data_IF_160675504337
#
_entry.id   IF_160675504337
#
_cell.length_a   1.000
_cell.length_b   1.000
_cell.length_c   1.000
_cell.angle_alpha   90.00
_cell.angle_beta   90.00
_cell.angle_gamma   90.00
#
_symmetry.space_group_name_H-M   'P 1'
#
loop_
_entity.id
_entity.type
_entity.pdbx_description
1 polymer ?
#
# COMPACT_ATOMS: atom_id res chain seq x y z
N UNK A 1 24.88 -40.55 -13.31
CA UNK A 1 24.41 -39.44 -13.50
C UNK A 1 23.71 -39.56 -13.17
N UNK A 2 24.01 -39.02 -12.46
CA UNK A 2 23.62 -38.99 -12.06
C UNK A 2 22.97 -38.06 -11.80
N UNK A 3 22.79 -37.76 -11.22
CA UNK A 3 22.25 -36.88 -11.49
C UNK A 3 22.17 -36.47 -11.09
N UNK A 4 21.82 -36.46 -11.19
CA UNK A 4 20.83 -35.69 -10.72
C UNK A 4 20.46 -35.74 -10.73
N UNK A 5 20.58 -35.99 -10.07
CA UNK A 5 19.91 -35.26 -9.73
C UNK A 5 19.55 -34.59 -9.32
N UNK A 6 19.60 -33.93 -9.29
CA UNK A 6 19.07 -33.44 -8.26
C UNK A 6 18.35 -32.30 -8.72
N UNK A 7 17.84 -32.93 -9.12
CA UNK A 7 17.33 -31.91 -9.65
C UNK A 7 16.28 -32.13 -9.06
N UNK A 8 15.30 -32.59 -8.78
CA UNK A 8 14.60 -32.62 -7.51
C UNK A 8 14.21 -31.65 -6.81
N UNK A 9 15.62 -31.62 -5.59
CA UNK A 9 15.27 -31.03 -4.82
C UNK A 9 14.88 -29.55 -4.97
N UNK A 10 15.34 -28.78 -6.07
CA UNK A 10 14.78 -27.02 -6.33
C UNK A 10 13.34 -27.11 -6.02
N UNK A 11 12.64 -27.37 -6.58
CA UNK A 11 10.61 -27.19 -6.00
C UNK A 11 10.91 -26.66 -4.46
N UNK A 12 11.39 -28.28 -3.74
CA UNK A 12 11.51 -28.02 -2.35
C UNK A 12 11.77 -26.65 -1.84
N UNK A 13 13.10 -26.77 -2.37
CA UNK A 13 13.68 -25.18 -1.63
C UNK A 13 12.77 -24.11 -1.83
N UNK A 14 12.48 -23.63 -3.50
CA UNK A 14 11.22 -22.65 -3.16
C UNK A 14 9.97 -22.63 -2.86
N UNK A 15 9.60 -23.37 -1.96
CA UNK A 15 8.46 -23.10 -1.56
C UNK A 15 8.27 -22.67 -0.39
N UNK A 16 8.95 -22.39 0.58
CA UNK A 16 9.26 -21.49 1.29
C UNK A 16 9.01 -20.04 1.10
N UNK A 17 7.95 -19.22 0.98
CA UNK A 17 7.67 -17.73 1.36
C UNK A 17 7.32 -17.32 2.11
N UNK A 18 7.42 -16.08 2.33
CA UNK A 18 6.90 -14.98 3.15
C UNK A 18 5.54 -14.28 2.79
N UNK A 19 4.81 -14.36 3.18
CA UNK A 19 3.47 -13.63 2.88
C UNK A 19 2.86 -12.64 4.19
N UNK A 20 2.05 -11.60 4.07
CA UNK A 20 2.08 -10.83 4.53
C UNK A 20 0.10 -10.23 4.58
N UNK A 21 -0.40 -9.98 5.37
CA UNK A 21 -1.79 -9.55 5.33
C UNK A 21 -2.03 -8.69 6.45
N UNK A 22 -3.18 -7.37 5.91
CA UNK A 22 -3.44 -6.53 6.60
C UNK A 22 -3.40 -5.22 5.78
N UNK A 23 -4.02 -3.50 6.83
CA UNK A 23 -4.03 -3.58 8.41
C UNK A 23 -5.20 -4.19 8.84
N UNK A 24 -4.95 -4.86 9.90
CA UNK A 24 -5.86 -5.29 10.73
C UNK A 24 -6.28 -4.10 12.27
N UNK A 25 -7.28 -3.87 12.31
CA UNK A 25 -7.49 -3.06 13.46
C UNK A 25 -7.57 -3.83 14.92
N UNK A 26 -7.48 -2.92 16.08
CA UNK A 26 -7.35 -4.24 17.73
C UNK A 26 -8.64 -5.65 17.22
N UNK A 27 -9.63 -4.36 17.16
CA UNK A 27 -10.87 -5.14 17.13
C UNK A 27 -10.89 -7.14 16.59
N UNK A 28 -10.06 -6.71 15.25
CA UNK A 28 -10.16 -7.60 14.65
C UNK A 28 -9.17 -8.37 14.66
N UNK A 29 -7.65 -7.81 15.48
CA UNK A 29 -6.78 -8.64 15.66
C UNK A 29 -7.12 -9.81 17.19
N UNK A 30 -8.33 -9.04 17.74
CA UNK A 30 -7.96 -9.70 19.04
C UNK A 30 -9.42 -10.77 18.96
N UNK A 31 -10.03 -10.58 17.40
CA UNK A 31 -10.72 -12.00 17.04
C UNK A 31 -9.78 -13.02 15.99
N UNK A 32 -8.76 -12.16 15.23
CA UNK A 32 -8.06 -13.26 14.45
C UNK A 32 -7.22 -14.07 15.48
N UNK A 33 -6.15 -13.39 16.22
CA UNK A 33 -5.68 -14.15 17.29
C UNK A 33 -6.00 -15.67 17.37
N UNK A 34 -7.56 -15.38 18.48
CA UNK A 34 -7.78 -16.91 18.84
C UNK A 34 -8.16 -17.88 17.33
N UNK A 35 -8.46 -17.38 16.60
CA UNK A 35 -8.47 -18.35 15.34
C UNK A 35 -7.12 -18.93 14.67
N UNK A 36 -6.18 -18.24 14.78
CA UNK A 36 -4.95 -18.28 14.36
C UNK A 36 -4.37 -19.73 14.72
N UNK A 37 -4.19 -19.41 16.05
CA UNK A 37 -3.24 -20.50 17.09
C UNK A 37 -4.06 -21.79 16.94
N UNK A 38 -5.06 -22.34 16.76
CA UNK A 38 -5.60 -24.02 16.36
C UNK A 38 -5.11 -23.94 15.04
N UNK A 39 -5.22 -22.73 14.38
CA UNK A 39 -4.97 -23.29 12.52
C UNK A 39 -3.81 -23.39 12.11
N UNK A 40 -2.54 -22.44 13.02
CA UNK A 40 -1.41 -22.66 12.42
C UNK A 40 -0.19 -22.67 13.50
N UNK A 41 0.63 -23.63 12.83
CA UNK A 41 1.51 -23.83 13.96
C UNK A 41 2.07 -22.65 14.45
N UNK A 42 2.68 -22.78 15.80
CA UNK A 42 3.16 -22.14 16.84
C UNK A 42 4.68 -21.61 16.12
N UNK A 43 4.59 -20.21 15.70
CA UNK A 43 5.99 -19.76 15.31
C UNK A 43 5.97 -19.29 13.73
N UNK A 44 4.90 -20.10 13.06
CA UNK A 44 4.89 -20.02 11.81
C UNK A 44 4.27 -18.88 11.17
N UNK A 45 3.49 -17.84 12.25
CA UNK A 45 2.76 -16.61 12.03
C UNK A 45 3.36 -15.38 13.00
N UNK A 46 2.91 -14.25 12.75
CA UNK A 46 3.08 -13.29 13.70
C UNK A 46 2.64 -12.13 13.60
N UNK A 47 2.26 -11.12 14.31
CA UNK A 47 0.97 -9.86 14.19
C UNK A 47 2.48 -8.43 14.32
N UNK A 48 2.59 -7.95 13.46
CA UNK A 48 3.49 -6.74 13.61
C UNK A 48 2.82 -5.73 13.87
N UNK A 49 3.27 -4.87 14.54
CA UNK A 49 2.63 -3.19 14.64
C UNK A 49 2.89 -2.45 12.84
N UNK A 50 2.48 -1.86 12.67
CA UNK A 50 2.34 -0.88 11.44
C UNK A 50 1.43 0.33 11.17
N UNK A 51 2.88 1.40 10.82
CA UNK A 51 2.34 2.78 10.84
C UNK A 51 2.21 2.90 9.42
N UNK A 52 1.40 3.21 8.50
CA UNK A 52 1.18 4.05 7.05
C UNK A 52 0.87 5.09 7.13
N UNK A 53 2.15 5.85 6.97
CA UNK A 53 2.06 7.36 6.97
C UNK A 53 0.95 8.49 5.92
N UNK A 54 0.12 9.19 6.87
CA UNK A 54 -0.52 10.36 6.00
C UNK A 54 0.02 10.42 4.61
N UNK A 55 -0.65 10.80 3.84
CA UNK A 55 -0.07 11.25 2.35
C UNK A 55 -0.84 12.58 2.06
N UNK A 56 0.23 13.32 2.01
CA UNK A 56 0.28 14.81 1.85
C UNK A 56 0.21 14.90 0.28
N UNK A 57 -0.51 15.64 -0.56
CA UNK A 57 -0.05 15.62 -1.86
C UNK A 57 -0.24 17.25 -2.51
N UNK A 58 0.22 17.61 -3.41
CA UNK A 58 0.16 19.43 -3.47
C UNK A 58 -0.93 19.05 -4.63
N UNK A 59 -2.39 19.71 -4.26
CA UNK A 59 -3.50 19.57 -4.80
C UNK A 59 -3.99 20.71 -5.73
N UNK A 60 -4.71 20.16 -6.70
CA UNK A 60 -5.06 21.09 -7.31
C UNK A 60 -6.44 20.91 -7.95
N UNK A 61 -7.43 21.67 -7.68
CA UNK A 61 -9.03 21.26 -7.77
C UNK A 61 -9.61 21.91 -6.69
N UNK A 62 -10.74 21.55 -6.05
CA UNK A 62 -11.71 20.63 -7.20
C UNK A 62 -12.01 21.25 -8.34
N UNK A 63 -11.84 21.17 -9.72
CA UNK A 63 -12.36 21.27 -10.98
C UNK A 63 -14.12 21.16 -11.06
N UNK A 64 -14.57 21.60 -11.89
CA UNK A 64 -16.14 21.67 -12.32
C UNK A 64 -16.03 19.97 -13.34
N UNK A 65 -15.53 19.70 -14.12
CA UNK A 65 -15.68 18.68 -14.79
C UNK A 65 -14.11 18.67 -15.41
N UNK A 66 -14.20 17.08 -16.25
CA UNK A 66 -12.92 16.41 -16.77
C UNK A 66 -12.19 17.56 -17.52
N UNK A 67 -12.75 18.17 -18.51
CA UNK A 67 -12.25 19.00 -19.33
C UNK A 67 -11.51 20.39 -18.61
N UNK A 68 -12.09 20.90 -17.29
CA UNK A 68 -10.96 21.95 -17.06
C UNK A 68 -9.59 21.09 -16.35
N UNK A 69 -9.73 20.03 -16.18
CA UNK A 69 -8.31 18.76 -15.24
C UNK A 69 -7.40 18.94 -16.80
N UNK A 70 -8.52 18.26 -17.69
CA UNK A 70 -7.11 18.16 -18.94
C UNK A 70 -6.89 19.75 -19.40
N UNK A 71 -7.58 20.40 -19.18
CA UNK A 71 -6.94 21.79 -19.66
C UNK A 71 -5.87 22.38 -18.61
N UNK A 72 -5.90 21.96 -17.71
CA UNK A 72 -5.24 22.13 -16.74
C UNK A 72 -3.66 21.35 -17.00
N UNK A 73 -4.20 20.11 -17.56
CA UNK A 73 -2.94 18.97 -17.45
C UNK A 73 -1.95 19.65 -18.48
N UNK A 74 -2.89 20.29 -19.97
CA UNK A 74 -1.83 20.82 -20.54
C UNK A 74 -0.93 21.93 -20.02
N UNK A 75 -1.68 22.71 -19.36
CA UNK A 75 -0.49 24.08 -18.90
C UNK A 75 0.40 23.53 -18.42
N UNK A 76 -0.03 22.47 -17.46
CA UNK A 76 1.20 21.73 -16.92
C UNK A 76 2.54 21.43 -17.84
N UNK A 77 1.96 20.41 -18.61
CA UNK A 77 2.97 20.04 -19.49
C UNK A 77 3.91 20.83 -20.11
N UNK A 78 3.05 22.34 -20.24
CA UNK A 78 3.90 23.13 -21.05
C UNK A 78 4.95 24.15 -20.05
N UNK A 79 5.30 23.99 -19.10
CA UNK A 79 6.38 24.19 -18.19
C UNK A 79 6.93 23.35 -17.55
N UNK A 80 6.89 21.70 -18.01
CA UNK A 80 7.18 20.61 -17.13
C UNK A 80 7.07 20.61 -16.38
N UNK A 81 5.66 20.80 -15.61
CA UNK A 81 5.51 19.90 -13.98
C UNK A 81 5.04 18.75 -14.49
N UNK A 82 5.26 17.81 -13.50
CA UNK A 82 4.92 16.41 -13.00
C UNK A 82 3.76 16.47 -12.80
N UNK A 83 2.45 15.69 -13.23
CA UNK A 83 1.27 15.25 -12.51
C UNK A 83 1.08 13.81 -12.70
N UNK A 84 0.25 13.90 -11.55
CA UNK A 84 -0.67 12.49 -11.44
C UNK A 84 -2.05 12.53 -11.20
N UNK A 85 -2.68 11.61 -10.81
CA UNK A 85 -4.02 11.04 -10.79
C UNK A 85 -4.22 11.01 -8.99
N UNK A 86 -5.52 11.21 -8.67
CA UNK A 86 -5.67 11.20 -7.44
C UNK A 86 -6.27 9.70 -6.49
N UNK A 87 -6.14 9.47 -5.65
CA UNK A 87 -6.07 8.15 -5.23
C UNK A 87 -7.33 8.13 -3.97
N UNK A 88 -7.55 9.67 -4.17
CA UNK A 88 -8.60 9.55 -3.57
C UNK A 88 -10.41 10.66 -3.65
N UNK A 89 -11.00 9.58 -4.18
CA UNK A 89 -12.32 10.30 -5.41
C UNK A 89 -12.89 11.22 -4.66
N UNK A 90 -12.87 11.22 -3.27
CA UNK A 90 -13.75 12.63 -2.73
C UNK A 90 -13.23 13.96 -3.53
N UNK A 91 -11.66 13.76 -4.08
CA UNK A 91 -11.26 15.39 -4.07
C UNK A 91 -11.05 14.87 -5.85
N UNK A 92 -11.56 14.31 -6.64
CA UNK A 92 -12.18 14.32 -8.00
C UNK A 92 -12.76 15.42 -8.60
N UNK A 93 -12.90 16.08 -9.32
CA UNK A 93 -11.76 15.93 -10.32
C UNK A 93 -10.73 17.02 -9.90
N UNK A 94 -9.55 16.26 -9.84
CA UNK A 94 -8.50 17.36 -9.73
C UNK A 94 -7.45 16.67 -10.31
N UNK A 95 -6.06 16.98 -9.62
CA UNK A 95 -4.45 16.68 -9.55
C UNK A 95 -3.97 16.81 -8.61
N UNK A 96 -3.36 16.12 -8.03
CA UNK A 96 -1.85 15.86 -7.51
C UNK A 96 -0.79 16.08 -8.21
N UNK A 97 0.07 17.38 -7.71
CA UNK A 97 1.65 17.46 -8.64
C UNK A 97 2.96 16.53 -7.79
N UNK A 98 2.05 16.20 -6.94
CA UNK A 98 3.02 15.19 -6.29
C UNK A 98 2.48 14.91 -4.53
N UNK A 99 3.56 13.55 -3.63
CA UNK A 99 2.93 12.95 -2.53
C UNK A 99 3.63 13.17 -1.84
N UNK A 100 3.69 13.29 -0.65
CA UNK A 100 4.76 13.51 0.63
C UNK A 100 4.52 12.56 1.60
N UNK A 101 5.07 12.48 2.61
CA UNK A 101 4.44 11.56 4.30
C UNK A 101 4.55 13.01 4.70
N UNK A 102 4.88 14.08 4.63
CA UNK A 102 4.92 15.49 6.11
C UNK A 102 4.14 16.11 5.12
N UNK A 103 3.49 17.36 5.65
CA UNK A 103 3.21 18.38 5.56
C UNK A 103 3.97 19.59 5.12
N UNK A 104 5.26 19.60 5.88
CA UNK A 104 6.85 20.13 5.84
C UNK A 104 7.22 19.70 4.52
N UNK A 105 7.51 18.54 3.84
CA UNK A 105 7.42 18.36 2.43
C UNK A 105 7.22 18.97 1.25
N UNK A 106 5.49 18.70 1.41
CA UNK A 106 5.02 18.77 0.75
C UNK A 106 4.71 20.51 0.62
N UNK A 107 4.88 21.43 1.87
CA UNK A 107 4.89 22.62 1.62
C UNK A 107 6.29 23.47 0.43
N UNK A 108 7.33 22.36 0.72
CA UNK A 108 8.81 23.22 0.61
C UNK A 108 8.22 22.56 -1.19
N UNK A 109 7.85 21.90 -1.55
CA UNK A 109 7.56 21.34 -2.98
C UNK A 109 6.55 22.68 -3.43
N UNK A 110 5.35 22.71 -2.98
CA UNK A 110 5.13 23.67 -3.36
C UNK A 110 4.97 25.17 -3.32
N UNK A 111 6.04 25.59 -2.68
CA UNK A 111 7.05 26.74 -2.60
C UNK A 111 8.05 26.70 -3.72
N UNK A 112 8.81 26.03 -4.42
CA UNK A 112 9.38 25.50 -5.31
C UNK A 112 8.46 25.42 -6.66
N UNK A 113 7.21 25.07 -6.63
CA UNK A 113 6.53 25.01 -7.89
C UNK A 113 5.75 26.96 -8.34
N UNK A 114 5.65 27.01 -6.79
CA UNK A 114 4.93 28.48 -6.72
C UNK A 114 6.06 29.57 -7.47
N UNK A 115 7.29 29.45 -7.72
CA UNK A 115 8.36 30.10 -8.21
C UNK A 115 8.60 29.59 -9.68
N UNK A 116 7.88 28.76 -10.39
CA UNK A 116 7.91 28.19 -11.42
C UNK A 116 6.08 28.58 -12.37
N UNK A 117 5.59 29.32 -11.54
CA UNK A 117 4.59 29.97 -12.37
C UNK A 117 3.11 28.80 -11.64
N UNK A 118 3.25 27.85 -10.93
CA UNK A 118 2.23 27.20 -9.93
C UNK A 118 1.33 27.88 -9.16
N UNK A 119 0.23 28.67 -9.42
CA UNK A 119 -0.38 29.66 -8.24
C UNK A 119 -1.51 28.99 -7.48
N UNK A 120 -1.92 28.35 -8.57
CA UNK A 120 -3.70 27.58 -7.86
C UNK A 120 -3.52 26.11 -7.41
N UNK A 121 -2.05 25.96 -6.86
CA UNK A 121 -2.00 24.59 -6.41
C UNK A 121 -2.13 24.78 -4.45
N UNK A 122 -1.86 23.59 -3.67
CA UNK A 122 -2.14 23.97 -2.15
C UNK A 122 -2.08 22.72 -1.95
N UNK A 123 -1.52 22.03 -1.07
CA UNK A 123 -0.79 21.21 -0.07
C UNK A 123 -2.35 20.45 0.65
N UNK A 124 -2.67 19.65 0.54
CA UNK A 124 -4.10 18.91 0.92
C UNK A 124 -2.89 17.37 1.50
N UNK A 125 -4.38 16.57 2.64
CA UNK A 125 -4.15 15.53 2.88
C UNK A 125 -4.96 14.17 2.07
N UNK A 126 -4.38 13.89 1.48
CA UNK A 126 -4.96 12.63 0.29
C UNK A 126 -5.65 11.69 1.42
N UNK A 127 -5.29 11.09 2.40
CA UNK A 127 -4.82 10.16 3.24
C UNK A 127 -4.40 10.60 4.33
N UNK A 128 -5.30 10.02 5.42
CA UNK A 128 -4.44 9.90 6.79
C UNK A 128 -3.74 9.36 7.33
N UNK A 129 -3.03 9.21 8.52
CA UNK A 129 -2.30 8.05 8.78
C UNK A 129 -2.99 7.38 9.70
N UNK A 130 -2.46 5.98 8.76
CA UNK A 130 -3.21 4.75 9.41
C UNK A 130 -2.29 3.44 10.43
N UNK A 131 -3.01 3.09 11.64
CA UNK A 131 -2.27 1.97 12.24
C UNK A 131 -2.58 1.14 12.70
N UNK A 132 -1.88 0.05 12.22
CA UNK A 132 -2.54 -1.36 12.62
C UNK A 132 -1.61 -2.35 12.79
N UNK A 133 -2.20 -3.49 12.96
CA UNK A 133 -1.28 -4.94 12.53
C UNK A 133 -1.11 -5.62 11.33
N UNK A 134 0.16 -6.15 10.98
CA UNK A 134 -0.03 -7.06 10.04
C UNK A 134 0.30 -8.28 10.22
N UNK A 135 -0.63 -9.29 9.68
CA UNK A 135 0.01 -10.76 9.77
C UNK A 135 0.70 -11.08 8.85
N UNK A 136 1.61 -11.74 9.55
CA UNK A 136 3.20 -11.89 8.65
C UNK A 136 3.32 -13.68 8.95
N UNK A 137 3.57 -13.84 7.73
CA UNK A 137 3.47 -15.63 7.19
C UNK A 137 5.12 -15.67 7.01
N UNK A 138 6.15 -15.47 7.86
CA UNK A 138 7.85 -15.77 7.37
C UNK A 138 7.73 -16.99 6.80
N UNK A 139 7.35 -18.23 6.56
CA UNK A 139 7.90 -19.31 6.05
C UNK A 139 7.07 -19.77 5.52
N UNK A 140 6.33 -19.62 4.61
CA UNK A 140 5.16 -20.55 4.17
C UNK A 140 5.34 -21.75 3.44
N UNK A 141 5.45 -22.79 3.72
CA UNK A 141 6.37 -23.97 2.62
C UNK A 141 5.11 -24.88 2.45
N UNK A 142 5.06 -26.02 2.14
CA UNK A 142 4.24 -27.05 1.30
C UNK A 142 3.30 -27.42 2.87
N UNK A 143 3.64 -27.67 3.77
CA UNK A 143 3.05 -27.96 4.86
C UNK A 143 1.89 -26.85 5.01
N UNK A 144 2.41 -26.01 4.64
CA UNK A 144 1.09 -24.63 5.37
C UNK A 144 0.71 -24.23 4.27
N UNK A 145 0.77 -24.61 3.13
CA UNK A 145 0.12 -23.77 1.89
C UNK A 145 -1.85 -24.35 2.03
N UNK A 146 -1.74 -25.65 2.27
CA UNK A 146 -3.38 -26.14 2.41
C UNK A 146 -4.37 -25.33 3.69
N UNK A 147 -3.51 -24.96 4.60
CA UNK A 147 -4.44 -23.87 5.63
C UNK A 147 -4.52 -22.45 5.17
N UNK A 148 -3.74 -21.72 4.27
CA UNK A 148 -3.93 -20.55 3.99
C UNK A 148 -5.36 -20.52 3.21
N UNK A 149 -5.75 -21.68 3.19
CA UNK A 149 -7.29 -21.96 2.13
C UNK A 149 -8.42 -21.41 3.28
N UNK A 150 -8.04 -22.23 4.38
CA UNK A 150 -8.71 -22.19 5.97
C UNK A 150 -8.61 -20.69 5.94
N UNK A 151 -7.45 -20.09 6.09
CA UNK A 151 -7.33 -18.79 6.49
C UNK A 151 -7.69 -17.84 5.88
N UNK A 152 -8.25 -17.85 4.94
CA UNK A 152 -8.42 -16.53 3.83
C UNK A 152 -9.62 -16.53 4.39
N UNK A 153 -10.95 -17.16 4.63
CA UNK A 153 -12.03 -16.49 5.23
C UNK A 153 -11.77 -15.52 6.57
N UNK A 154 -10.86 -15.89 6.94
CA UNK A 154 -10.80 -15.19 8.76
C UNK A 154 -9.97 -13.48 8.31
N UNK A 155 -9.58 -13.13 6.98
CA UNK A 155 -8.80 -11.98 6.76
C UNK A 155 -9.54 -10.91 6.39
N UNK A 156 -10.73 -10.87 6.93
CA UNK A 156 -11.84 -9.90 6.41
C UNK A 156 -11.95 -9.35 5.18
N UNK A 157 -11.43 -9.96 3.89
CA UNK A 157 -11.42 -9.45 2.36
C UNK A 157 -9.75 -9.15 2.72
N UNK A 158 -8.88 -9.13 3.09
CA UNK A 158 -7.49 -8.78 3.02
C UNK A 158 -6.65 -9.79 2.68
N UNK A 159 -6.23 -9.38 1.26
CA UNK A 159 -5.65 -10.85 0.58
C UNK A 159 -3.77 -10.59 1.03
N UNK A 160 -3.88 -12.16 1.17
CA UNK A 160 -2.16 -12.51 1.27
C UNK A 160 -1.28 -11.72 -0.21
N UNK A 161 -0.51 -11.24 0.45
CA UNK A 161 0.64 -11.06 -0.33
C UNK A 161 1.88 -11.11 -0.19
N UNK A 162 3.27 -11.18 -1.12
CA UNK A 162 4.25 -11.45 -1.07
C UNK A 162 4.80 -10.18 -0.08
N UNK A 163 5.87 -10.52 1.11
CA UNK A 163 6.34 -9.57 2.03
C UNK A 163 7.13 -8.85 1.25
N UNK A 164 7.73 -7.78 1.84
CA UNK A 164 8.39 -6.50 1.09
C UNK A 164 9.81 -6.31 1.93
#
# INVERSE_FOLDING_TARGET
EARRIETSAPPAVRAAECLQAGLFDEKQVAALRPSLEPLLPPGSWQLEEVVEPARWIIYMGKYPNAEAVNKKKAELRQIGVSFEGLSNAAMEPGLSLGGFTSQAAAQQQLDRLAQRGVRTARVAQERPEVRGQSLKLPLVDEALRPRLEELKPLLNGKPLRSCR
#
